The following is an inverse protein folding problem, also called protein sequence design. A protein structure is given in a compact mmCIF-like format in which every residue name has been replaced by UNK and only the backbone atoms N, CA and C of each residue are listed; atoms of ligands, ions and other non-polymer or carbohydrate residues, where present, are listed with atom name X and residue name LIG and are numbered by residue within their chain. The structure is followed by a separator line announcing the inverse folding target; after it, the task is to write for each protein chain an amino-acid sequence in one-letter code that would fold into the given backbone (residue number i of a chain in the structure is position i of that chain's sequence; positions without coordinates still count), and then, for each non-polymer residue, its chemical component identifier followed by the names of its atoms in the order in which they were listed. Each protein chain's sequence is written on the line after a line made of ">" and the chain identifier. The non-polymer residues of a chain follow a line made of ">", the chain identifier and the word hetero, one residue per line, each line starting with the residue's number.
data_IF_231943615511
#
_entry.id   IF_231943615511
#
_cell.length_a   1.000
_cell.length_b   1.000
_cell.length_c   1.000
_cell.angle_alpha   90.00
_cell.angle_beta   90.00
_cell.angle_gamma   90.00
#
_symmetry.space_group_name_H-M   'P 1'
#
loop_
_entity.id
_entity.type
_entity.pdbx_description
1 polymer ?
#
# COMPACT_ATOMS: atom_id res chain seq x y z
N UNK A 1 -22.13 -15.74 23.23
CA UNK A 1 -22.94 -17.16 23.02
C UNK A 1 -23.42 -17.17 21.19
N UNK A 2 -23.56 -16.15 20.91
CA UNK A 2 -24.00 -15.80 19.20
C UNK A 2 -23.09 -15.61 18.30
N UNK A 3 -22.09 -16.10 18.01
CA UNK A 3 -21.03 -15.47 17.38
C UNK A 3 -20.71 -16.83 16.24
N UNK A 4 -21.04 -17.99 16.88
CA UNK A 4 -20.99 -19.00 15.87
C UNK A 4 -22.14 -18.98 14.75
N UNK A 5 -23.10 -18.33 15.22
CA UNK A 5 -24.43 -18.21 14.00
C UNK A 5 -24.29 -17.18 13.31
N UNK A 6 -23.59 -16.39 13.40
CA UNK A 6 -23.36 -14.79 12.69
C UNK A 6 -22.87 -15.64 10.88
N UNK A 7 -22.27 -16.07 10.83
CA UNK A 7 -22.04 -16.72 9.10
C UNK A 7 -23.61 -17.49 8.99
N UNK A 8 -23.77 -18.17 9.57
CA UNK A 8 -25.39 -18.93 9.30
C UNK A 8 -26.49 -17.91 8.98
N UNK A 9 -26.63 -17.09 9.60
CA UNK A 9 -27.84 -15.83 9.62
C UNK A 9 -27.27 -15.09 8.43
N UNK A 10 -26.35 -14.93 8.34
CA UNK A 10 -25.79 -13.88 6.90
C UNK A 10 -25.97 -14.83 5.25
N UNK A 11 -25.70 -16.45 5.78
CA UNK A 11 -26.28 -17.20 4.75
C UNK A 11 -27.67 -17.01 4.13
N UNK A 12 -28.42 -17.53 5.39
CA UNK A 12 -29.63 -17.64 5.30
C UNK A 12 -30.30 -16.36 4.48
N UNK A 13 -29.87 -15.03 5.22
CA UNK A 13 -30.38 -13.93 4.68
C UNK A 13 -30.44 -13.41 2.93
N UNK A 14 -28.94 -14.16 3.03
CA UNK A 14 -28.41 -14.00 1.01
C UNK A 14 -29.49 -15.23 0.54
N UNK A 15 -29.66 -16.18 0.63
CA UNK A 15 -30.55 -17.53 0.33
C UNK A 15 -32.25 -16.79 0.56
N UNK A 16 -33.05 -16.24 1.59
CA UNK A 16 -34.05 -15.63 1.34
C UNK A 16 -34.46 -14.78 0.21
N UNK A 17 -32.85 -13.88 0.37
CA UNK A 17 -33.11 -12.42 -0.90
C UNK A 17 -33.38 -13.07 -2.32
N UNK A 18 -32.52 -14.12 -2.47
CA UNK A 18 -32.77 -14.59 -3.42
C UNK A 18 -33.88 -15.49 -4.11
N UNK A 19 -34.37 -16.04 -3.09
CA UNK A 19 -35.58 -16.90 -3.28
C UNK A 19 -36.81 -15.88 -3.14
N UNK A 20 -36.77 -14.95 -2.91
CA UNK A 20 -38.00 -14.15 -2.84
C UNK A 20 -37.82 -13.07 -4.07
N UNK A 21 -36.51 -13.15 -4.62
CA UNK A 21 -36.27 -12.31 -5.74
C UNK A 21 -36.81 -13.68 -7.17
N UNK A 22 -36.77 -14.65 -6.83
CA UNK A 22 -36.61 -15.88 -8.07
C UNK A 22 -38.05 -15.92 -7.38
N UNK A 23 -39.36 -16.19 -6.36
CA UNK A 23 -40.40 -16.48 -6.48
C UNK A 23 -41.49 -14.66 -7.08
N UNK A 24 -40.32 -13.44 -6.97
CA UNK A 24 -40.77 -12.79 -7.73
C UNK A 24 -40.93 -12.38 -9.12
N UNK A 25 -40.08 -12.84 -9.44
CA UNK A 25 -39.43 -13.46 -11.34
C UNK A 25 -40.66 -14.50 -11.71
N UNK A 26 -41.15 -15.41 -10.92
CA UNK A 26 -41.94 -16.31 -11.45
C UNK A 26 -43.29 -16.12 -11.78
N UNK A 27 -44.16 -15.19 -10.33
CA UNK A 27 -45.06 -14.55 -9.89
C UNK A 27 -45.29 -13.09 -9.99
N UNK A 28 -45.47 -11.88 -11.24
CA UNK A 28 -45.37 -10.84 -11.11
C UNK A 28 -46.43 -10.19 -10.84
N UNK A 29 -46.76 -9.51 -9.86
CA UNK A 29 -48.13 -9.27 -9.31
C UNK A 29 -48.83 -8.03 -10.63
N UNK A 30 -49.74 -8.24 -10.37
CA UNK A 30 -50.57 -8.26 -11.66
C UNK A 30 -50.81 -6.04 -11.73
N UNK A 31 -50.17 -5.65 -12.23
CA UNK A 31 -50.28 -3.78 -11.93
C UNK A 31 -51.37 -2.88 -12.64
N UNK A 32 -52.81 -4.15 -11.82
CA UNK A 32 -54.22 -2.99 -12.77
C UNK A 32 -54.18 -1.75 -11.91
N UNK A 33 -53.78 -1.41 -10.99
CA UNK A 33 -53.78 0.20 -10.42
C UNK A 33 -52.56 1.31 -9.48
N UNK A 34 -53.07 1.73 -9.71
CA UNK A 34 -51.95 2.98 -8.99
C UNK A 34 -51.72 2.30 -7.82
N UNK A 35 -52.53 1.74 -7.05
CA UNK A 35 -52.81 1.59 -5.54
C UNK A 35 -51.79 0.49 -5.53
N UNK A 36 -51.60 -0.64 -6.32
CA UNK A 36 -50.63 -1.74 -6.34
C UNK A 36 -49.65 -1.05 -6.53
N UNK A 37 -49.45 -0.55 -7.66
CA UNK A 37 -47.83 -0.03 -7.98
C UNK A 37 -46.85 1.02 -6.82
N UNK A 38 -47.74 1.61 -5.64
CA UNK A 38 -47.23 2.39 -4.83
C UNK A 38 -47.07 1.04 -3.66
N UNK A 39 -47.78 0.30 -3.40
CA UNK A 39 -47.88 -0.51 -2.57
C UNK A 39 -46.13 -1.75 -2.69
N UNK A 40 -46.33 -1.85 -4.48
CA UNK A 40 -45.12 -2.83 -5.29
C UNK A 40 -43.46 -1.62 -4.28
N UNK A 41 -43.49 -0.51 -4.63
CA UNK A 41 -42.44 0.15 -4.82
C UNK A 41 -42.13 0.79 -3.43
N UNK A 42 -43.10 0.21 -2.38
CA UNK A 42 -42.57 0.69 -0.88
C UNK A 42 -41.99 -0.80 -0.26
N UNK A 43 -42.53 -2.18 -1.11
CA UNK A 43 -42.56 -3.02 -0.22
C UNK A 43 -40.81 -3.46 -1.14
N UNK A 44 -40.34 -2.94 -2.47
CA UNK A 44 -39.20 -2.67 -3.00
C UNK A 44 -38.35 -1.95 -2.46
N UNK A 45 -38.49 -0.77 -2.03
CA UNK A 45 -37.34 -0.39 -0.68
C UNK A 45 -37.67 -0.42 0.42
N UNK A 46 -38.38 -0.84 1.11
CA UNK A 46 -38.30 -1.66 2.57
C UNK A 46 -37.39 -3.06 2.83
N UNK A 47 -37.44 -3.69 1.25
CA UNK A 47 -36.36 -4.99 1.14
C UNK A 47 -35.23 -4.18 0.84
N UNK A 48 -34.62 -3.08 0.23
CA UNK A 48 -33.69 -3.17 -0.10
C UNK A 48 -33.11 -2.34 1.41
N UNK A 49 -33.89 -1.42 1.83
CA UNK A 49 -33.57 -0.99 3.28
C UNK A 49 -33.10 -1.62 4.29
N UNK A 50 -33.89 -2.76 4.25
CA UNK A 50 -33.87 -4.26 5.09
C UNK A 50 -32.75 -4.93 5.15
N UNK A 51 -32.32 -5.10 4.15
CA UNK A 51 -30.57 -5.83 3.09
C UNK A 51 -29.79 -5.30 3.95
N UNK A 52 -29.80 -3.88 3.43
CA UNK A 52 -28.73 -2.76 3.62
C UNK A 52 -28.48 -2.71 5.24
N UNK A 53 -29.67 -2.49 6.01
CA UNK A 53 -29.22 -2.32 7.41
C UNK A 53 -28.86 -3.64 8.20
N UNK A 54 -29.33 -4.90 7.81
CA UNK A 54 -28.89 -6.26 8.01
C UNK A 54 -27.38 -6.45 7.71
N UNK A 55 -27.62 -5.65 6.31
CA UNK A 55 -26.14 -6.27 5.71
C UNK A 55 -24.82 -5.30 6.82
N UNK A 56 -25.00 -3.89 7.12
CA UNK A 56 -24.52 -3.28 7.96
C UNK A 56 -24.14 -3.76 9.12
N UNK A 57 -25.25 -4.03 10.08
CA UNK A 57 -25.86 -4.36 11.17
C UNK A 57 -25.07 -5.75 11.29
N UNK A 58 -25.29 -6.71 11.04
CA UNK A 58 -24.67 -8.32 10.95
C UNK A 58 -22.92 -8.35 10.29
N UNK A 59 -22.35 -7.50 9.01
CA UNK A 59 -21.34 -7.15 8.55
C UNK A 59 -20.98 -6.66 9.30
N UNK A 60 -20.74 -7.07 10.39
CA UNK A 60 -19.59 -6.15 11.44
C UNK A 60 -18.01 -5.88 11.06
N UNK A 61 -18.38 -4.53 10.81
CA UNK A 61 -16.65 -3.71 10.02
C UNK A 61 -15.85 -5.04 10.45
N UNK A 62 -15.13 -5.55 9.37
CA UNK A 62 -13.70 -6.13 9.49
C UNK A 62 -12.72 -4.92 10.17
N UNK A 63 -12.58 -3.99 10.96
CA UNK A 63 -12.59 -3.06 11.73
C UNK A 63 -11.03 -3.59 12.24
N UNK A 64 -10.09 -3.30 12.65
CA UNK A 64 -9.24 -3.27 13.93
C UNK A 64 -10.08 -3.29 15.64
N UNK A 65 -10.04 -4.23 16.63
CA UNK A 65 -10.67 -3.60 17.91
C UNK A 65 -10.16 -2.32 18.12
N UNK A 66 -10.55 -1.71 18.76
CA UNK A 66 -10.68 -0.13 19.25
C UNK A 66 -9.27 -0.05 19.97
N UNK A 67 -9.21 -0.88 20.78
CA UNK A 67 -8.14 -1.09 21.64
C UNK A 67 -6.73 -1.77 21.23
N UNK A 68 -6.96 -2.67 19.72
CA UNK A 68 -5.81 -2.73 19.07
C UNK A 68 -5.19 -1.24 17.83
N UNK A 69 -6.15 -0.45 17.52
CA UNK A 69 -6.25 0.36 17.19
C UNK A 69 -5.24 1.57 17.92
N UNK A 70 -6.13 1.58 18.94
CA UNK A 70 -5.47 2.75 20.14
C UNK A 70 -3.75 2.03 20.42
N UNK A 71 -3.61 1.00 20.77
CA UNK A 71 -1.85 0.31 20.75
C UNK A 71 -1.20 0.96 19.54
N UNK A 72 -1.54 0.64 18.16
CA UNK A 72 -1.05 0.76 17.26
C UNK A 72 -0.75 2.42 16.73
N UNK A 73 -1.79 3.15 17.51
CA UNK A 73 -1.60 4.56 17.29
C UNK A 73 -0.53 5.15 18.52
N UNK A 74 -0.73 5.03 19.51
CA UNK A 74 0.27 5.14 20.89
C UNK A 74 1.73 4.81 20.31
N UNK A 75 1.86 3.54 20.31
CA UNK A 75 3.54 2.98 19.39
C UNK A 75 4.06 3.74 18.44
N UNK A 76 2.85 4.19 17.17
CA UNK A 76 3.46 5.16 16.19
C UNK A 76 4.01 6.40 16.79
N UNK A 77 2.98 6.98 17.49
CA UNK A 77 3.36 8.54 17.98
C UNK A 77 4.43 8.24 19.09
N UNK A 78 4.48 6.96 20.09
CA UNK A 78 6.08 7.10 20.83
C UNK A 78 7.16 6.92 19.91
N UNK A 79 7.07 6.15 18.58
CA UNK A 79 8.57 6.01 17.53
C UNK A 79 8.44 7.25 17.57
N UNK A 80 7.39 8.10 16.62
CA UNK A 80 7.21 9.62 16.30
C UNK A 80 7.86 10.37 16.86
N UNK A 81 7.83 10.13 18.52
CA UNK A 81 8.64 11.09 19.46
C UNK A 81 10.23 11.33 20.01
N UNK A 82 10.42 9.42 19.81
CA UNK A 82 11.55 9.11 20.02
C UNK A 82 12.35 10.20 18.74
N UNK A 83 13.32 11.25 18.91
CA UNK A 83 13.95 11.57 18.29
C UNK A 83 14.64 10.74 17.58
N UNK A 84 14.90 10.52 15.93
CA UNK A 84 15.67 9.20 15.17
C UNK A 84 16.92 8.96 16.36
N UNK A 85 17.33 8.21 16.83
CA UNK A 85 18.12 8.35 18.15
C UNK A 85 19.35 8.11 17.19
N UNK A 86 20.37 8.53 17.29
CA UNK A 86 21.51 9.21 16.42
C UNK A 86 22.44 7.80 16.98
N UNK A 87 21.97 6.62 16.00
CA UNK A 87 22.86 5.59 15.96
C UNK A 87 23.89 5.75 14.75
N UNK A 88 25.14 6.18 15.12
CA UNK A 88 26.58 6.25 14.65
C UNK A 88 25.91 5.39 13.05
N UNK A 89 25.90 6.32 11.69
CA UNK A 89 25.83 5.64 10.67
C UNK A 89 26.84 4.06 10.43
N UNK A 90 26.21 3.69 9.90
CA UNK A 90 27.06 2.32 9.91
C UNK A 90 27.66 2.36 8.48
N UNK A 91 29.06 1.67 8.32
CA UNK A 91 30.05 1.84 7.26
C UNK A 91 29.27 1.71 6.33
N UNK A 92 28.23 0.88 6.01
CA UNK A 92 27.26 0.93 4.77
C UNK A 92 26.58 1.88 3.85
N UNK A 93 25.85 2.77 5.77
CA UNK A 93 25.25 4.01 5.47
C UNK A 93 26.51 5.46 4.99
N UNK A 94 27.43 5.30 5.38
CA UNK A 94 28.52 5.74 5.16
C UNK A 94 28.81 6.08 3.75
N UNK A 95 29.12 4.86 3.31
CA UNK A 95 28.98 5.00 1.47
C UNK A 95 28.03 5.01 1.10
N UNK A 96 26.47 5.23 1.54
CA UNK A 96 25.40 5.80 0.49
C UNK A 96 25.06 7.11 0.68
N UNK A 97 25.82 7.70 1.85
CA UNK A 97 26.21 8.97 1.94
C UNK A 97 27.26 10.01 1.13
N UNK A 98 28.13 9.23 1.24
CA UNK A 98 28.91 9.51 0.24
C UNK A 98 29.24 9.55 -1.17
N UNK A 99 28.35 7.92 -1.56
CA UNK A 99 27.79 8.31 -3.05
C UNK A 99 26.55 9.27 -3.33
N UNK A 100 25.74 9.51 -2.50
CA UNK A 100 24.83 10.80 -2.91
C UNK A 100 25.52 12.24 -2.61
N UNK A 101 27.18 12.03 -2.03
CA UNK A 101 27.53 13.37 -1.94
C UNK A 101 28.09 13.99 -3.81
N UNK A 102 28.55 12.28 -4.42
CA UNK A 102 28.76 12.03 -5.82
C UNK A 102 28.14 12.56 -7.16
N UNK A 103 26.72 12.18 -6.49
CA UNK A 103 25.63 12.79 -7.23
C UNK A 103 25.86 13.61 -8.29
N UNK A 104 25.43 13.87 -9.40
CA UNK A 104 25.21 15.13 -10.18
C UNK A 104 24.04 16.01 -9.47
N UNK A 105 24.01 17.44 -9.60
CA UNK A 105 22.98 18.32 -8.81
C UNK A 105 21.75 18.37 -8.93
N UNK A 106 21.65 18.00 -10.21
CA UNK A 106 20.01 17.70 -10.01
C UNK A 106 19.01 16.22 -9.89
N UNK A 107 20.25 15.53 -9.38
CA UNK A 107 20.07 14.39 -8.76
C UNK A 107 19.77 14.32 -7.21
N UNK A 108 20.86 15.17 -6.87
CA UNK A 108 20.74 15.63 -4.98
C UNK A 108 19.85 16.73 -4.68
N UNK A 109 19.16 17.24 -5.64
CA UNK A 109 17.55 18.07 -5.45
C UNK A 109 16.89 17.06 -5.25
N UNK A 110 17.00 15.55 -6.25
CA UNK A 110 15.36 15.01 -5.98
C UNK A 110 15.69 14.04 -4.69
N UNK A 111 17.35 13.80 -4.22
CA UNK A 111 17.36 13.25 -3.02
C UNK A 111 17.02 14.15 -1.55
N UNK A 112 17.16 15.26 -1.74
CA UNK A 112 16.71 16.31 -0.50
C UNK A 112 14.95 15.84 -0.23
N UNK A 113 14.16 15.70 -1.10
CA UNK A 113 13.02 15.52 -1.22
C UNK A 113 12.82 13.91 -1.33
N UNK A 114 13.14 13.12 -1.71
CA UNK A 114 13.24 11.90 -1.29
C UNK A 114 13.99 11.09 -0.98
N UNK A 115 13.39 10.98 0.37
CA UNK A 115 14.16 9.94 1.56
C UNK A 115 15.08 8.49 0.94
N UNK A 116 16.14 8.57 0.78
CA UNK A 116 17.18 7.36 0.44
C UNK A 116 16.95 6.23 2.08
N UNK A 117 16.46 4.76 2.04
CA UNK A 117 16.19 4.02 3.15
C UNK A 117 17.49 2.56 2.74
N UNK A 118 18.06 2.39 3.92
CA UNK A 118 18.88 0.89 3.62
C UNK A 118 18.32 -0.36 4.39
N UNK A 119 17.97 -1.16 2.93
CA UNK A 119 17.62 -2.55 3.69
C UNK A 119 18.29 -3.56 3.44
N UNK A 120 17.80 -4.95 3.80
CA UNK A 120 18.38 -6.26 3.81
C UNK A 120 17.17 -7.40 2.93
N UNK A 121 16.11 -6.86 2.01
CA UNK A 121 15.53 -7.53 1.80
C UNK A 121 15.84 -7.60 -0.01
N UNK A 122 17.03 -7.24 -0.57
CA UNK A 122 17.51 -7.23 -1.65
C UNK A 122 17.23 -8.80 -2.25
N UNK A 123 17.61 -10.09 -1.30
CA UNK A 123 17.44 -11.26 -1.91
C UNK A 123 16.22 -11.74 -2.76
N UNK A 124 14.84 -11.11 -1.72
CA UNK A 124 13.58 -10.70 -2.47
C UNK A 124 13.21 -10.38 -3.16
N UNK A 125 14.05 -8.98 -3.40
CA UNK A 125 13.35 -8.37 -4.13
C UNK A 125 13.99 -8.62 -5.64
N UNK A 126 15.30 -9.41 -5.61
CA UNK A 126 16.22 -9.77 -6.63
C UNK A 126 16.74 -8.42 -7.37
N UNK A 127 16.97 -7.52 -6.53
CA UNK A 127 17.94 -5.96 -7.20
C UNK A 127 18.73 -5.39 -6.23
N UNK A 128 19.50 -4.48 -6.38
CA UNK A 128 20.27 -3.69 -5.35
C UNK A 128 19.59 -2.38 -5.21
N UNK A 129 18.45 -1.83 -5.53
CA UNK A 129 17.96 -0.69 -5.38
C UNK A 129 16.35 -0.56 -6.08
N UNK A 130 15.58 0.32 -5.61
CA UNK A 130 14.38 0.32 -5.69
C UNK A 130 13.97 1.81 -5.81
N UNK A 131 13.50 2.47 -6.69
CA UNK A 131 12.87 3.87 -6.69
C UNK A 131 11.23 3.30 -6.48
N UNK A 132 10.78 3.58 -5.10
CA UNK A 132 9.27 3.41 -5.39
C UNK A 132 8.31 4.63 -5.17
N UNK A 133 7.48 5.01 -6.13
CA UNK A 133 6.68 6.25 -6.47
C UNK A 133 5.61 5.80 -7.34
N UNK A 134 4.69 6.45 -7.90
CA UNK A 134 4.23 6.98 -8.91
C UNK A 134 2.70 5.84 -8.99
N UNK A 135 2.20 5.00 -8.21
CA UNK A 135 0.68 4.48 -8.54
C UNK A 135 -0.28 5.30 -8.40
N UNK A 136 -1.26 5.22 -8.65
CA UNK A 136 -2.80 6.18 -9.00
C UNK A 136 -3.16 6.50 -7.34
N UNK A 137 -2.41 6.18 -6.40
CA UNK A 137 -2.69 6.39 -5.38
C UNK A 137 -1.47 7.41 -4.64
N UNK A 138 -1.22 8.33 -5.47
CA UNK A 138 -0.18 9.42 -4.77
C UNK A 138 -0.61 9.80 -3.12
N UNK A 139 -1.39 9.97 -2.64
CA UNK A 139 -1.98 10.37 -1.41
C UNK A 139 -1.49 9.27 -0.30
N UNK A 140 -1.15 8.38 -0.78
CA UNK A 140 -1.42 7.47 0.30
C UNK A 140 0.45 7.08 0.75
N UNK A 141 1.72 7.41 -0.18
CA UNK A 141 3.16 6.76 -0.28
C UNK A 141 3.80 7.31 -0.45
N UNK A 142 4.36 8.25 0.59
CA UNK A 142 5.47 8.93 -0.02
C UNK A 142 6.54 8.34 -1.13
N UNK A 143 6.83 9.17 -2.04
CA UNK A 143 7.99 8.50 -2.72
C UNK A 143 9.50 8.48 -1.80
N UNK A 144 10.21 6.99 -1.98
CA UNK A 144 11.78 6.96 -1.88
C UNK A 144 12.17 5.84 -2.39
N UNK A 145 13.77 6.20 -2.27
CA UNK A 145 14.56 4.95 -2.65
C UNK A 145 15.19 4.13 -1.91
N UNK A 146 15.22 2.63 -2.21
CA UNK A 146 15.32 1.63 -0.94
C UNK A 146 17.15 1.36 -1.68
N UNK A 147 18.21 0.96 -0.80
CA UNK A 147 19.05 0.65 -1.47
C UNK A 147 19.19 -0.76 -0.75
N UNK A 148 19.42 -1.89 -0.88
CA UNK A 148 19.56 -3.55 -0.33
C UNK A 148 20.92 -3.82 -0.45
N UNK A 149 21.20 -2.99 0.82
CA UNK A 149 23.16 -3.94 1.57
C UNK A 149 23.49 -5.33 1.44
N UNK A 150 22.28 -6.08 1.65
CA UNK A 150 22.27 -7.71 1.67
C UNK A 150 23.23 -8.32 0.39
N UNK A 151 22.28 -7.56 -0.96
CA UNK A 151 22.74 -7.79 -2.27
C UNK A 151 23.97 -7.06 -2.90
N UNK A 152 23.77 -6.26 -2.44
CA UNK A 152 25.32 -5.15 -2.50
C UNK A 152 26.51 -5.86 -2.03
N UNK A 153 26.71 -6.00 -0.57
CA UNK A 153 27.94 -6.50 0.15
C UNK A 153 27.56 -8.34 -0.67
N UNK A 154 26.76 -8.60 -0.63
CA UNK A 154 26.98 -9.85 -1.19
C UNK A 154 28.16 -10.14 -2.82
N UNK A 155 27.72 -9.22 -3.38
CA UNK A 155 28.78 -9.28 -4.82
C UNK A 155 29.67 -8.43 -4.73
N UNK A 156 30.11 -7.37 -3.84
CA UNK A 156 30.93 -6.07 -3.85
C UNK A 156 31.79 -5.60 -2.84
N UNK A 157 31.05 -6.67 -1.57
CA UNK A 157 31.71 -6.14 -0.55
C UNK A 157 33.13 -7.00 -0.07
N UNK A 158 33.58 -7.27 -1.45
CA UNK A 158 35.02 -8.16 -1.05
C UNK A 158 36.18 -6.67 -1.46
N UNK A 159 35.66 -5.34 -1.74
CA UNK A 159 36.02 -4.26 -2.78
C UNK A 159 35.07 -3.04 -1.94
N UNK A 160 35.67 -2.31 -0.73
CA UNK A 160 35.01 -0.98 -0.20
C UNK A 160 35.05 -0.29 -1.47
N UNK A 161 36.21 0.14 -2.63
CA UNK A 161 36.03 0.90 -3.17
C UNK A 161 34.94 0.55 -4.34
N UNK A 162 35.10 -0.40 -4.72
CA UNK A 162 33.87 -1.04 -5.53
C UNK A 162 32.73 -1.22 -5.32
N UNK A 163 32.21 -1.14 -3.72
CA UNK A 163 30.91 -0.96 -3.20
C UNK A 163 30.44 0.49 -3.63
N UNK A 164 31.16 1.20 -2.81
CA UNK A 164 30.97 2.33 -3.02
C UNK A 164 30.00 3.08 -4.45
N UNK A 165 31.49 2.96 -5.13
CA UNK A 165 30.98 2.74 -6.75
C UNK A 165 30.05 2.19 -7.49
N UNK A 166 29.04 0.86 -6.76
CA UNK A 166 27.81 0.26 -7.68
C UNK A 166 26.71 0.79 -6.08
N UNK A 167 27.08 1.57 -5.51
CA UNK A 167 26.00 2.40 -4.80
C UNK A 167 25.58 3.53 -5.24
N UNK A 168 26.79 3.98 -5.72
CA UNK A 168 26.67 5.57 -6.74
C UNK A 168 25.60 4.97 -7.88
N UNK A 169 26.34 4.27 -8.40
CA UNK A 169 25.48 3.29 -9.57
C UNK A 169 24.27 3.16 -9.56
N UNK A 170 23.91 2.56 -8.56
CA UNK A 170 22.92 2.25 -8.53
C UNK A 170 21.36 3.10 -7.97
N UNK A 171 21.85 3.98 -7.17
CA UNK A 171 21.19 5.55 -7.21
C UNK A 171 20.85 6.01 -7.90
N UNK A 172 21.86 6.60 -9.10
CA UNK A 172 21.84 7.33 -10.88
C UNK A 172 21.39 6.51 -11.18
N UNK A 173 20.94 4.70 -11.29
CA UNK A 173 19.89 4.24 -11.97
C UNK A 173 18.74 4.23 -11.66
N UNK A 174 18.21 4.45 -10.59
CA UNK A 174 16.66 4.08 -9.80
C UNK A 174 16.26 6.14 -10.08
N UNK A 175 17.37 7.10 -9.96
CA UNK A 175 17.02 8.24 -9.93
C UNK A 175 16.75 8.78 -11.37
N UNK A 176 17.62 8.19 -12.20
CA UNK A 176 17.51 8.10 -13.63
C UNK A 176 16.12 7.89 -14.26
N UNK A 177 16.08 6.55 -13.83
CA UNK A 177 14.41 5.53 -14.25
C UNK A 177 13.15 6.36 -13.83
N UNK A 178 13.70 7.39 -12.09
CA UNK A 178 12.37 8.31 -12.24
C UNK A 178 11.99 9.22 -12.89
N UNK A 179 13.09 10.14 -13.62
CA UNK A 179 13.03 11.06 -14.08
C UNK A 179 12.72 10.86 -15.65
N UNK A 180 12.27 9.66 -16.13
CA UNK A 180 12.19 9.00 -17.64
C UNK A 180 13.04 8.89 -18.33
N UNK A 181 14.41 9.21 -17.64
CA UNK A 181 15.40 8.90 -18.65
C UNK A 181 15.66 7.60 -19.02
N UNK A 182 16.20 7.36 -20.68
CA UNK A 182 16.30 6.02 -21.07
C UNK A 182 18.06 5.77 -20.70
N UNK A 183 18.16 4.18 -20.90
CA UNK A 183 19.95 3.94 -20.88
C UNK A 183 20.89 4.77 -21.49
N UNK A 184 20.11 5.68 -22.63
CA UNK A 184 21.41 6.81 -23.31
C UNK A 184 21.26 7.68 -22.45
N UNK A 185 20.08 8.44 -21.86
CA UNK A 185 20.42 8.97 -20.97
C UNK A 185 21.97 9.17 -19.80
N UNK A 186 21.42 8.25 -19.56
CA UNK A 186 22.45 7.58 -18.18
C UNK A 186 24.21 7.62 -18.90
N UNK A 187 24.16 7.59 -19.83
CA UNK A 187 25.49 7.42 -20.48
C UNK A 187 26.45 8.59 -20.83
N UNK A 188 25.29 9.75 -21.30
CA UNK A 188 25.49 10.58 -21.57
C UNK A 188 26.29 11.55 -20.20
N UNK A 189 25.73 11.29 -18.72
CA UNK A 189 26.32 11.22 -17.84
C UNK A 189 27.84 11.21 -17.21
N UNK A 190 28.29 10.19 -17.98
CA UNK A 190 29.65 9.97 -17.86
C UNK A 190 29.60 8.01 -17.39
N UNK A 191 28.94 7.40 -17.67
CA UNK A 191 28.51 6.09 -17.63
C UNK A 191 29.13 4.89 -18.20
#
# INVERSE_FOLDING_TARGET
>A
MLEPLKPVLRAAAGAAFVVGTVLFLINPPSLSGAGELVAFLAGALALVLGTAWATVTLGGRRGMEEREFERVVERSEELARLPARGREPTEFERLVGEAIDRLPDEFRQLVEDTPVVVSHRGREAGAYGHYFGGTIARDLYEDRIIVYQDTLERDFGHDPELLGRQIERTLRHELAHHLGWNEQGVRELGL
#
